data_IF_523335400796
#
_entry.id   IF_523335400796
#
_cell.length_a   1.000
_cell.length_b   1.000
_cell.length_c   1.000
_cell.angle_alpha   90.00
_cell.angle_beta   90.00
_cell.angle_gamma   90.00
#
_symmetry.space_group_name_H-M   'P 1'
#
loop_
_entity.id
_entity.type
_entity.pdbx_description
1 polymer ?
#
# COMPACT_ATOMS: atom_id res chain seq x y z
N UNK A 1 -37.06 -23.71 46.99
CA UNK A 1 -37.32 -22.20 45.67
C UNK A 1 -36.87 -21.14 47.15
N UNK A 2 -35.50 -19.92 46.76
CA UNK A 2 -35.57 -19.85 45.40
C UNK A 2 -34.01 -19.53 44.47
N UNK A 3 -34.87 -19.88 43.05
CA UNK A 3 -34.00 -18.33 41.50
C UNK A 3 -32.07 -18.44 42.02
N UNK A 4 -31.51 -18.82 40.94
CA UNK A 4 -29.99 -18.63 39.65
C UNK A 4 -30.09 -16.98 39.88
N UNK A 5 -28.76 -17.04 40.48
CA UNK A 5 -28.15 -15.58 39.96
C UNK A 5 -27.64 -15.37 38.99
N UNK A 6 -28.29 -14.72 37.70
CA UNK A 6 -27.59 -14.56 36.41
C UNK A 6 -26.56 -14.03 36.25
N UNK A 7 -25.36 -14.35 36.52
CA UNK A 7 -24.38 -13.66 36.49
C UNK A 7 -23.26 -14.59 35.23
N UNK A 8 -24.56 -14.20 33.90
CA UNK A 8 -24.07 -14.24 32.51
C UNK A 8 -23.30 -12.97 32.36
N UNK A 9 -21.89 -12.96 32.54
CA UNK A 9 -20.63 -12.63 32.36
C UNK A 9 -20.94 -11.92 30.80
N UNK A 10 -21.63 -10.81 30.82
CA UNK A 10 -21.85 -9.64 29.77
C UNK A 10 -20.61 -9.58 29.42
N UNK A 11 -20.60 -10.55 28.10
CA UNK A 11 -18.97 -10.07 27.50
C UNK A 11 -19.56 -8.75 26.74
N UNK A 12 -18.26 -8.03 26.90
CA UNK A 12 -19.23 -6.35 26.24
C UNK A 12 -19.00 -6.67 25.17
N UNK A 13 -19.83 -6.39 24.02
CA UNK A 13 -20.17 -5.72 22.92
C UNK A 13 -19.80 -5.00 22.71
N UNK A 14 -17.99 -4.70 22.00
CA UNK A 14 -17.48 -3.66 21.15
C UNK A 14 -17.86 -4.00 19.85
N UNK A 15 -18.88 -2.85 19.82
CA UNK A 15 -19.43 -2.63 18.51
C UNK A 15 -18.47 -2.13 17.44
N UNK A 16 -18.97 -2.34 15.71
CA UNK A 16 -17.51 -2.59 14.83
C UNK A 16 -16.94 -0.67 14.96
N UNK A 17 -15.43 -0.86 15.53
CA UNK A 17 -15.18 0.68 14.98
C UNK A 17 -15.16 0.73 13.92
N UNK A 18 -15.85 2.26 13.63
CA UNK A 18 -16.02 2.85 12.29
C UNK A 18 -14.59 3.46 12.27
N UNK A 19 -13.56 2.98 11.81
CA UNK A 19 -12.29 3.89 11.84
C UNK A 19 -11.85 4.34 10.26
N UNK A 20 -12.83 5.94 10.75
CA UNK A 20 -12.40 6.79 10.11
C UNK A 20 -11.17 7.05 9.49
N UNK A 21 -10.48 6.86 7.69
CA UNK A 21 -9.28 6.71 7.43
C UNK A 21 -9.01 8.19 7.30
N UNK A 22 -7.61 8.81 7.30
CA UNK A 22 -7.58 10.13 6.76
C UNK A 22 -7.49 10.36 5.54
N UNK A 23 -8.46 11.22 4.46
CA UNK A 23 -8.45 11.89 3.35
C UNK A 23 -7.20 11.97 2.75
N UNK A 24 -6.57 11.19 2.15
CA UNK A 24 -5.40 12.01 0.97
C UNK A 24 -4.39 11.03 1.06
N UNK A 25 -4.76 9.66 2.06
CA UNK A 25 -3.32 9.24 2.69
C UNK A 25 -2.28 8.82 0.88
N UNK A 26 -3.35 8.52 -0.03
CA UNK A 26 -2.26 8.74 -0.95
C UNK A 26 -1.22 8.85 -1.57
N UNK A 27 -1.35 10.95 -1.17
CA UNK A 27 -0.39 12.24 -1.60
C UNK A 27 1.43 11.42 -0.56
N UNK A 28 0.88 10.91 0.45
CA UNK A 28 2.65 10.68 1.00
C UNK A 28 3.31 9.86 0.14
N UNK A 29 2.70 8.91 -0.06
CA UNK A 29 3.85 7.94 -0.55
C UNK A 29 3.88 8.09 -2.33
N UNK A 30 3.21 8.93 -2.47
CA UNK A 30 3.01 9.56 -4.29
C UNK A 30 4.55 10.62 -4.27
N UNK A 31 4.47 11.50 -2.80
CA UNK A 31 5.37 12.24 -3.13
C UNK A 31 6.58 12.15 -2.88
N UNK A 32 6.99 10.86 -2.00
CA UNK A 32 7.90 10.33 -1.46
C UNK A 32 8.48 9.77 -3.00
N UNK A 33 7.76 8.87 -3.42
CA UNK A 33 8.16 8.59 -4.73
C UNK A 33 8.78 9.45 -5.91
N UNK A 34 7.89 10.24 -5.81
CA UNK A 34 8.21 11.73 -6.89
C UNK A 34 9.95 12.19 -6.55
N UNK A 35 10.25 12.73 -4.91
CA UNK A 35 11.01 13.23 -4.77
C UNK A 35 11.98 12.24 -4.83
N UNK A 36 11.96 10.99 -4.55
CA UNK A 36 13.36 10.13 -4.89
C UNK A 36 13.54 9.84 -6.20
N UNK A 37 12.22 9.76 -6.85
CA UNK A 37 12.74 9.47 -8.71
C UNK A 37 13.62 10.77 -9.15
N UNK A 38 13.32 11.49 -8.78
CA UNK A 38 14.07 13.20 -9.15
C UNK A 38 15.43 13.03 -8.82
N UNK A 39 15.70 12.35 -7.39
CA UNK A 39 16.98 12.19 -6.64
C UNK A 39 17.87 11.06 -7.41
N UNK A 40 16.83 10.06 -8.10
CA UNK A 40 17.72 8.85 -8.82
C UNK A 40 18.17 9.42 -10.04
N UNK A 41 17.11 10.14 -10.75
CA UNK A 41 17.81 10.94 -11.94
C UNK A 41 18.74 11.70 -11.31
N UNK A 42 19.10 12.37 -10.53
CA UNK A 42 20.48 13.61 -10.38
C UNK A 42 21.80 12.18 -10.29
N UNK A 43 21.53 10.79 -9.84
CA UNK A 43 22.57 9.99 -9.30
C UNK A 43 22.92 9.66 -10.67
N UNK A 44 21.54 9.10 -11.49
CA UNK A 44 21.82 8.19 -12.34
C UNK A 44 22.42 9.27 -13.75
N UNK A 45 22.39 10.64 -13.62
CA UNK A 45 23.40 12.02 -14.86
C UNK A 45 24.71 12.11 -13.81
N UNK A 46 25.05 11.44 -12.66
CA UNK A 46 26.03 12.00 -11.86
C UNK A 46 27.33 10.30 -12.23
N UNK A 47 26.68 9.24 -11.67
CA UNK A 47 27.59 8.23 -11.56
C UNK A 47 26.99 6.92 -12.91
N UNK A 48 26.14 7.22 -13.21
CA UNK A 48 25.74 6.30 -14.58
C UNK A 48 24.54 5.78 -14.23
N UNK A 49 24.10 4.38 -15.02
CA UNK A 49 23.05 4.04 -14.26
C UNK A 49 23.11 2.62 -13.64
N UNK A 50 24.11 1.87 -13.68
CA UNK A 50 24.70 0.81 -13.50
C UNK A 50 25.92 0.85 -11.86
N UNK A 51 26.55 2.54 -11.72
CA UNK A 51 26.96 2.79 -10.78
C UNK A 51 26.50 2.11 -9.33
N UNK A 52 25.65 1.73 -8.88
CA UNK A 52 24.74 1.21 -7.80
C UNK A 52 25.96 -0.43 -7.70
N UNK A 53 25.74 -1.02 -8.71
CA UNK A 53 25.92 -2.49 -8.37
C UNK A 53 27.64 -2.76 -8.10
N UNK A 54 28.50 -1.96 -8.45
CA UNK A 54 29.83 -1.91 -8.19
C UNK A 54 29.75 -1.58 -6.87
N UNK A 55 29.31 -0.53 -6.09
CA UNK A 55 29.00 -0.47 -4.84
C UNK A 55 28.62 -1.36 -3.70
N UNK A 56 27.59 -2.39 -4.50
CA UNK A 56 27.08 -3.39 -3.83
C UNK A 56 27.89 -4.28 -3.85
N UNK A 57 28.77 -4.54 -4.42
CA UNK A 57 29.49 -6.20 -4.99
C UNK A 57 31.00 -5.94 -4.52
N UNK A 58 31.15 -4.79 -3.86
CA UNK A 58 32.66 -4.54 -3.56
C UNK A 58 32.71 -4.35 -2.15
N UNK A 59 31.99 -4.48 -1.12
CA UNK A 59 31.78 -5.11 0.60
C UNK A 59 30.51 -6.50 0.69
N UNK A 60 30.69 -6.19 2.03
CA UNK A 60 29.88 -8.15 2.08
C UNK A 60 28.55 -7.04 2.61
N UNK A 61 29.21 -5.40 3.69
CA UNK A 61 28.02 -4.86 3.72
C UNK A 61 27.24 -3.97 2.74
N UNK A 62 27.50 -3.59 1.30
CA UNK A 62 27.20 -2.87 0.08
C UNK A 62 25.96 -4.37 -0.09
N UNK A 63 26.39 -5.57 -0.17
CA UNK A 63 25.52 -6.97 -0.28
C UNK A 63 24.40 -7.01 0.44
N UNK A 64 24.94 -7.09 1.37
CA UNK A 64 23.67 -7.18 2.68
C UNK A 64 23.03 -6.09 2.37
N UNK A 65 23.17 -4.97 2.54
CA UNK A 65 21.92 -3.52 2.31
C UNK A 65 21.28 -4.23 0.59
N UNK A 66 21.98 -4.16 -0.08
CA UNK A 66 21.31 -5.09 -1.39
C UNK A 66 20.17 -6.04 -1.08
N UNK A 67 20.73 -7.25 -0.65
CA UNK A 67 19.45 -8.42 -0.59
C UNK A 67 18.56 -7.43 0.88
N UNK A 68 18.70 -7.23 2.06
CA UNK A 68 17.83 -6.42 2.26
C UNK A 68 16.60 -5.37 1.74
N UNK A 69 17.07 -4.63 0.64
CA UNK A 69 16.61 -3.91 0.20
C UNK A 69 15.57 -4.77 -0.98
N UNK A 70 15.98 -5.64 -1.09
CA UNK A 70 15.21 -7.11 -2.23
C UNK A 70 14.39 -7.48 -1.64
N UNK A 71 14.71 -8.16 -0.38
CA UNK A 71 13.87 -8.61 0.50
C UNK A 71 12.59 -7.70 0.80
N UNK A 72 12.91 -6.62 1.38
CA UNK A 72 12.04 -5.42 1.85
C UNK A 72 10.93 -5.26 0.76
N UNK A 73 11.51 -5.10 -0.36
CA UNK A 73 10.84 -4.67 -1.30
C UNK A 73 9.95 -6.19 -2.33
N UNK A 74 10.48 -7.34 -2.27
CA UNK A 74 9.63 -8.06 -2.16
C UNK A 74 8.31 -8.55 -1.58
N UNK A 75 8.38 -8.38 -0.51
CA UNK A 75 7.39 -8.50 0.70
C UNK A 75 6.05 -7.24 1.02
N UNK A 76 6.96 -6.17 0.98
CA UNK A 76 6.22 -5.38 0.64
C UNK A 76 5.01 -5.30 -0.81
N UNK A 77 5.94 -5.82 -2.02
CA UNK A 77 5.18 -5.89 -3.57
C UNK A 77 4.08 -7.14 -3.27
N UNK A 78 4.56 -8.22 -2.61
CA UNK A 78 3.45 -9.29 -1.94
C UNK A 78 2.37 -8.87 -1.55
N UNK A 79 2.28 -7.84 -0.32
CA UNK A 79 1.14 -7.62 0.43
C UNK A 79 0.61 -6.36 -0.35
N UNK A 80 1.37 -5.74 -0.65
CA UNK A 80 0.73 -4.57 -1.78
C UNK A 80 -0.69 -5.34 -2.83
N UNK A 81 -0.09 -6.23 -3.54
CA UNK A 81 -1.06 -6.94 -4.55
C UNK A 81 -1.79 -8.01 -3.95
N UNK A 82 -1.53 -8.28 -2.95
CA UNK A 82 -3.27 -8.83 -1.92
C UNK A 82 -4.29 -7.20 -1.93
N UNK A 83 -3.68 -6.32 -1.37
CA UNK A 83 -4.50 -5.28 -0.96
C UNK A 83 -4.94 -4.79 -2.40
N UNK A 84 -4.46 -4.52 -3.38
CA UNK A 84 -4.83 -3.74 -4.91
C UNK A 84 -5.55 -5.14 -5.52
N UNK A 85 -6.12 -5.86 -5.37
CA UNK A 85 -6.78 -6.89 -6.17
C UNK A 85 -7.88 -6.44 -5.45
N UNK A 86 -8.28 -6.36 -4.08
CA UNK A 86 -9.05 -5.74 -2.90
C UNK A 86 -9.91 -4.21 -3.83
N UNK A 87 -8.89 -3.59 -4.18
CA UNK A 87 -9.58 -2.67 -4.80
C UNK A 87 -9.89 -1.95 -6.44
N UNK A 88 -9.43 -3.25 -6.90
CA UNK A 88 -10.06 -3.26 -8.47
C UNK A 88 -8.39 -2.99 -9.32
N UNK A 89 -7.38 -2.74 -8.06
CA UNK A 89 -6.23 -2.37 -8.70
C UNK A 89 -5.64 -3.63 -9.39
N UNK A 90 -5.07 -3.88 -10.85
CA UNK A 90 -4.24 -4.63 -11.67
C UNK A 90 -3.05 -4.38 -10.45
N UNK A 91 -2.29 -5.70 -10.56
CA UNK A 91 -1.08 -5.59 -10.02
C UNK A 91 0.13 -5.46 -10.96
N UNK A 92 0.15 -6.10 -12.04
CA UNK A 92 0.98 -6.48 -13.14
C UNK A 92 1.83 -5.39 -13.71
N UNK A 93 1.45 -3.92 -14.16
CA UNK A 93 2.10 -3.01 -14.29
C UNK A 93 2.76 -2.56 -13.24
N UNK A 94 2.49 -2.44 -11.78
CA UNK A 94 3.04 -2.05 -10.69
C UNK A 94 4.31 -2.85 -10.09
N UNK A 95 4.25 -4.35 -10.05
CA UNK A 95 5.06 -5.22 -10.40
C UNK A 95 6.59 -5.05 -11.39
N UNK A 96 6.17 -4.54 -12.50
CA UNK A 96 7.38 -4.08 -13.42
C UNK A 96 7.59 -3.06 -13.37
N UNK A 97 7.05 -2.08 -12.71
CA UNK A 97 7.69 -0.95 -12.69
C UNK A 97 8.83 -0.99 -11.31
N UNK A 98 8.08 -1.68 -10.18
CA UNK A 98 9.01 -1.97 -9.18
C UNK A 98 10.38 -2.78 -9.41
N UNK A 99 10.43 -3.67 -10.23
CA UNK A 99 11.18 -4.59 -10.48
C UNK A 99 12.06 -3.45 -11.36
N UNK A 100 12.16 -2.62 -12.05
CA UNK A 100 12.35 -1.33 -12.66
C UNK A 100 13.30 -0.74 -12.11
N UNK A 101 12.65 -0.07 -11.32
CA UNK A 101 12.58 1.63 -10.40
C UNK A 101 13.20 0.93 -8.91
N UNK A 102 12.93 0.04 -8.30
CA UNK A 102 13.07 -0.52 -6.57
C UNK A 102 11.95 0.12 -6.24
N UNK A 103 12.04 0.82 -5.18
CA UNK A 103 10.88 1.25 -4.22
C UNK A 103 10.09 2.48 -4.81
N UNK A 104 10.92 2.98 -5.65
CA UNK A 104 10.42 4.07 -6.40
C UNK A 104 8.80 3.51 -6.69
N UNK A 105 8.95 2.43 -7.67
CA UNK A 105 7.64 1.75 -8.19
C UNK A 105 6.92 1.36 -6.96
N UNK A 106 7.53 0.98 -6.32
CA UNK A 106 6.50 0.24 -5.15
C UNK A 106 5.83 1.27 -4.13
N UNK A 107 6.44 2.05 -3.95
CA UNK A 107 5.55 3.37 -3.45
C UNK A 107 4.48 4.19 -4.11
N UNK A 108 4.84 4.12 -5.43
CA UNK A 108 4.02 4.75 -6.47
C UNK A 108 2.50 3.59 -6.31
N UNK A 109 2.86 2.40 -6.51
CA UNK A 109 1.94 1.27 -6.31
C UNK A 109 0.63 1.71 -5.72
N UNK A 110 1.70 1.87 -3.63
CA UNK A 110 0.96 2.09 -2.79
C UNK A 110 0.41 3.12 -2.80
N UNK A 111 0.38 4.36 -3.12
CA UNK A 111 0.29 5.41 -3.45
C UNK A 111 -1.37 5.00 -4.57
N UNK A 112 -1.24 4.41 -5.61
CA UNK A 112 -2.26 3.76 -6.37
C UNK A 112 -2.96 2.88 -5.86
N UNK A 113 -3.07 2.26 -4.97
CA UNK A 113 -3.90 1.18 -3.98
C UNK A 113 -5.26 2.08 -2.83
N UNK A 114 -4.00 3.46 -2.50
CA UNK A 114 -4.48 4.03 -1.64
C UNK A 114 -5.27 5.08 -1.87
N UNK A 115 -5.26 5.31 -3.57
CA UNK A 115 -6.03 6.25 -4.03
C UNK A 115 -7.27 5.80 -4.41
N UNK A 116 -6.89 4.27 -4.74
CA UNK A 116 -8.33 3.49 -5.20
C UNK A 116 -9.15 3.27 -4.56
N UNK A 117 -8.85 2.81 -2.51
CA UNK A 117 -9.20 2.89 -1.42
C UNK A 117 -10.27 3.86 -1.43
N UNK A 118 -9.85 5.59 -1.05
CA UNK A 118 -10.65 6.43 -0.91
C UNK A 118 -11.81 6.55 -1.79
N UNK A 119 -11.51 6.44 -3.45
CA UNK A 119 -12.60 6.63 -4.61
C UNK A 119 -13.68 5.85 -4.21
N UNK A 120 -13.45 4.76 -3.95
CA UNK A 120 -14.27 3.32 -3.92
C UNK A 120 -15.03 3.49 -2.43
N UNK A 121 -14.71 3.82 -1.41
CA UNK A 121 -15.35 4.60 -0.23
C UNK A 121 -16.56 5.46 -0.61
N UNK A 122 -15.98 6.49 -1.62
CA UNK A 122 -16.69 7.87 -1.48
C UNK A 122 -18.28 7.54 -3.18
N UNK A 123 -18.21 6.06 -3.61
CA UNK A 123 -19.11 5.41 -4.35
C UNK A 123 -20.34 5.51 -3.20
N UNK A 124 -21.19 6.14 -2.72
CA UNK A 124 -22.54 5.40 -2.41
C UNK A 124 -23.64 4.15 -3.43
N UNK A 125 -24.23 3.28 -2.89
CA UNK A 125 -24.78 3.20 -3.83
C UNK A 125 -25.84 4.22 -4.23
N UNK A 126 -26.11 4.36 -5.83
CA UNK A 126 -27.26 4.71 -6.14
C UNK A 126 -28.14 4.06 -5.49
N UNK A 127 -28.94 4.48 -4.80
CA UNK A 127 -30.31 4.05 -3.94
C UNK A 127 -31.48 3.94 -5.20
N UNK A 128 -31.61 3.06 -6.16
CA UNK A 128 -32.42 2.57 -7.39
C UNK A 128 -33.50 1.70 -6.06
N UNK A 129 -34.25 2.85 -4.96
CA UNK A 129 -35.50 3.09 -4.58
C UNK A 129 -36.53 3.94 -5.49
N UNK A 130 -36.82 3.55 -6.41
CA UNK A 130 -38.27 4.35 -7.59
C UNK A 130 -39.22 4.07 -6.70
N UNK A 131 -39.96 4.44 -5.62
CA UNK A 131 -41.66 3.89 -5.16
C UNK A 131 -42.52 3.78 -6.24
N UNK A 132 -43.14 2.53 -6.33
CA UNK A 132 -43.99 1.68 -7.36
C UNK A 132 -45.29 3.54 -6.62
N UNK A 133 -45.60 3.70 -8.35
CA UNK A 133 -46.35 4.61 -8.43
C UNK A 133 -47.47 3.59 -9.93
N UNK A 134 -48.58 3.18 -8.84
CA UNK A 134 -49.65 3.07 -9.29
C UNK A 134 -49.97 2.51 -10.92
#
# INVERSE_FOLDING_TARGET
MPTLTSEVMAKPQRGPRVVTMKKNLWLLPALVSLVFLAFSIRVIAAEGLFGFLDDHLRSGWGMQVGIDLVLAASTGMFLASGLARKYGVRPLPWILLTLATGSIGLLAFVARILYAREHSAASPATDSSTPVAS
#
